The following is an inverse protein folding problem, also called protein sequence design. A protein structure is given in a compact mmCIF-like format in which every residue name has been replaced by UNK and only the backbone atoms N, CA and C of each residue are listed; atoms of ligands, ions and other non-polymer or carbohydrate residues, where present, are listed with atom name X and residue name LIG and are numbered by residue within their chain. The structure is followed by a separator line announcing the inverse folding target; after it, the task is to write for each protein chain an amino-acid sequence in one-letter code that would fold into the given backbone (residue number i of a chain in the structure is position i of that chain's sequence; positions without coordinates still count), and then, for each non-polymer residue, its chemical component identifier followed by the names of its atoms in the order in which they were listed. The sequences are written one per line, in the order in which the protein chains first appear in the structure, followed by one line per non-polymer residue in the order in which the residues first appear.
data_IF_576480129788
#
_entry.id   IF_576480129788
#
_cell.length_a   1.000
_cell.length_b   1.000
_cell.length_c   1.000
_cell.angle_alpha   90.00
_cell.angle_beta   90.00
_cell.angle_gamma   90.00
#
_symmetry.space_group_name_H-M   'P 1'
#
loop_
_entity.id
_entity.type
_entity.pdbx_description
1 polymer ?
#
# COMPACT_ATOMS: atom_id res chain seq x y z
N UNK A 1 -9.52 -9.25 0.93
CA UNK A 1 -8.84 -8.10 0.17
C UNK A 1 -9.66 -7.19 -0.59
N UNK A 2 -9.63 -5.79 -0.55
CA UNK A 2 -9.66 -5.27 -1.42
C UNK A 2 -8.36 -4.08 -2.21
N UNK A 3 -7.71 -4.26 -3.25
CA UNK A 3 -7.05 -3.38 -3.68
C UNK A 3 -7.08 -3.09 -4.97
N UNK A 4 -6.65 -1.47 -5.14
CA UNK A 4 -6.50 -0.87 -6.33
C UNK A 4 -5.52 -0.33 -6.45
N UNK A 5 -5.12 0.35 -7.68
CA UNK A 5 -3.62 0.78 -8.55
C UNK A 5 -4.58 2.21 -8.70
N UNK A 6 -3.54 3.47 -8.66
CA UNK A 6 -3.49 4.81 -8.91
C UNK A 6 -1.85 4.44 -10.18
N UNK A 7 -2.19 4.84 -11.34
CA UNK A 7 -0.86 5.28 -11.90
C UNK A 7 -0.80 6.94 -12.16
N UNK A 8 0.41 7.23 -12.44
CA UNK A 8 0.74 8.97 -12.24
C UNK A 8 -0.36 9.48 -11.80
N UNK A 9 -0.34 9.25 -10.22
CA UNK A 9 -1.17 9.97 -9.10
C UNK A 9 -1.01 11.38 -9.15
N UNK A 10 -2.06 12.05 -9.34
CA UNK A 10 -1.71 13.39 -8.85
C UNK A 10 -1.45 14.15 -7.52
N UNK A 11 -0.81 15.39 -8.07
CA UNK A 11 -0.49 16.17 -6.37
C UNK A 11 -0.97 16.10 -5.11
N UNK A 12 -2.54 16.24 -5.30
CA UNK A 12 -3.53 16.36 -4.44
C UNK A 12 -3.72 14.41 -3.84
N UNK A 13 -3.23 13.92 -4.47
CA UNK A 13 -3.80 12.21 -3.84
C UNK A 13 -2.37 11.67 -3.28
N UNK A 14 -0.81 12.36 -3.19
CA UNK A 14 0.06 12.76 -3.12
C UNK A 14 -0.32 13.14 -1.60
N UNK A 15 -0.79 14.25 -1.41
CA UNK A 15 -0.70 14.90 -0.63
C UNK A 15 -1.55 14.48 0.64
N UNK A 16 -2.63 13.81 0.06
CA UNK A 16 -3.69 13.23 1.49
C UNK A 16 -2.95 11.66 1.60
N UNK A 17 -2.24 11.28 0.71
CA UNK A 17 -1.31 10.33 1.54
C UNK A 17 -0.63 10.25 2.54
N UNK A 18 0.54 11.54 2.04
CA UNK A 18 1.63 11.75 2.99
C UNK A 18 1.02 12.34 4.55
N UNK A 19 -0.16 13.18 4.63
CA UNK A 19 -0.64 13.37 6.07
C UNK A 19 -1.53 12.31 6.58
N UNK A 20 -1.42 11.23 6.02
CA UNK A 20 -2.24 9.88 6.63
C UNK A 20 -1.26 8.70 6.88
N UNK A 21 0.27 8.52 6.32
CA UNK A 21 1.23 7.78 6.04
C UNK A 21 1.75 7.20 7.90
N UNK A 22 1.70 6.59 8.55
CA UNK A 22 2.03 5.99 9.59
C UNK A 22 3.46 6.55 10.78
N UNK A 23 4.18 6.28 9.56
CA UNK A 23 5.69 7.07 9.78
C UNK A 23 5.64 8.61 9.62
N UNK A 24 4.54 8.97 9.60
CA UNK A 24 4.19 10.49 10.10
C UNK A 24 5.03 11.28 8.36
N UNK A 25 5.00 12.52 8.78
CA UNK A 25 5.63 13.42 7.99
C UNK A 25 7.17 13.69 7.80
N UNK A 26 7.67 13.05 8.51
CA UNK A 26 9.09 13.11 8.78
C UNK A 26 9.76 12.50 7.34
N UNK A 27 9.38 11.96 6.85
CA UNK A 27 10.18 10.78 5.62
C UNK A 27 9.17 11.40 4.18
N UNK A 28 9.35 12.12 3.59
CA UNK A 28 9.46 12.68 2.19
C UNK A 28 9.51 11.05 0.95
N UNK A 29 7.98 10.76 0.93
CA UNK A 29 7.90 9.93 -0.11
C UNK A 29 8.56 10.49 -1.42
N UNK A 30 9.67 9.74 -1.91
CA UNK A 30 9.81 9.88 -3.78
C UNK A 30 8.36 9.86 -4.64
N UNK A 31 8.44 11.16 -5.57
CA UNK A 31 7.14 10.81 -6.32
C UNK A 31 7.11 9.60 -7.23
N UNK A 32 6.34 8.90 -6.93
CA UNK A 32 6.27 7.69 -7.76
C UNK A 32 5.73 7.53 -9.03
N UNK A 33 5.93 6.59 -9.57
CA UNK A 33 4.90 6.64 -10.87
C UNK A 33 4.02 5.75 -10.49
N UNK A 34 3.28 5.42 -9.60
CA UNK A 34 2.19 4.70 -9.16
C UNK A 34 1.78 3.82 -7.78
N UNK A 35 0.69 3.65 -6.98
CA UNK A 35 0.21 4.00 -6.00
C UNK A 35 -0.39 2.74 -5.84
N UNK A 36 -0.15 1.24 -4.82
CA UNK A 36 -0.64 0.23 -4.67
C UNK A 36 -1.61 0.44 -3.56
N UNK A 37 -3.11 0.63 -3.37
CA UNK A 37 -4.27 0.82 -1.85
C UNK A 37 -4.36 -0.97 -2.08
N UNK A 38 -4.41 -1.39 -0.45
CA UNK A 38 -4.62 -2.56 -0.39
C UNK A 38 -5.54 -2.21 1.02
N UNK A 39 -6.49 -2.77 1.35
CA UNK A 39 -7.45 -2.28 2.20
C UNK A 39 -8.24 -3.74 2.53
N UNK A 40 -8.21 -4.16 4.19
CA UNK A 40 -8.58 -5.09 4.54
C UNK A 40 -8.71 -5.38 5.56
N UNK A 41 -8.64 -6.53 6.59
CA UNK A 41 -8.80 -6.76 8.40
C UNK A 41 -7.40 -6.33 8.73
N UNK A 42 -6.72 -6.12 9.66
CA UNK A 42 -5.56 -5.82 10.45
C UNK A 42 -4.80 -7.24 10.21
N UNK A 43 -5.11 -8.33 10.70
CA UNK A 43 -3.98 -9.59 10.01
C UNK A 43 -3.93 -9.61 8.83
N UNK A 44 -4.58 -9.36 8.36
CA UNK A 44 -4.77 -9.43 6.31
C UNK A 44 -3.37 -8.20 6.04
N UNK A 45 -3.64 -7.18 6.96
CA UNK A 45 -2.43 -6.38 6.02
C UNK A 45 -1.19 -6.32 6.63
N UNK A 46 -1.31 -6.95 7.93
CA UNK A 46 0.35 -7.39 8.22
C UNK A 46 1.22 -8.09 7.50
N UNK A 47 0.04 -9.14 7.11
CA UNK A 47 0.82 -10.41 6.05
C UNK A 47 1.11 -9.78 4.72
N UNK A 48 0.18 -8.94 4.15
CA UNK A 48 0.41 -7.57 3.00
C UNK A 48 1.10 -7.07 3.21
N UNK A 49 1.99 -6.32 4.27
CA UNK A 49 2.56 -5.38 4.03
C UNK A 49 4.41 -6.09 3.96
N UNK A 50 4.35 -7.19 4.64
CA UNK A 50 5.45 -8.53 4.57
C UNK A 50 5.45 -9.05 2.79
N UNK A 51 4.40 -9.43 2.31
CA UNK A 51 5.04 -9.43 0.75
C UNK A 51 5.07 -8.44 0.17
N UNK A 52 4.94 -7.11 0.49
CA UNK A 52 5.15 -5.94 -0.54
C UNK A 52 6.40 -5.86 0.00
N UNK A 53 7.27 -5.39 1.05
CA UNK A 53 8.20 -5.02 1.30
C UNK A 53 9.58 -5.43 1.13
N UNK A 54 9.23 -6.96 0.42
CA UNK A 54 9.99 -7.66 -0.27
C UNK A 54 10.04 -7.75 -2.01
N UNK A 55 8.85 -6.98 -2.20
CA UNK A 55 9.11 -6.60 -3.50
C UNK A 55 10.11 -5.63 -3.78
N UNK A 56 10.87 -5.54 -4.88
CA UNK A 56 12.35 -4.53 -5.14
C UNK A 56 11.82 -3.09 -5.32
N UNK A 57 12.02 -2.26 -5.25
CA UNK A 57 11.34 -0.39 -5.97
C UNK A 57 10.42 -0.61 -5.11
N UNK A 58 9.77 -0.61 -4.66
CA UNK A 58 8.47 -0.35 -3.48
C UNK A 58 8.73 0.60 -1.76
N UNK A 59 7.87 1.08 -1.58
CA UNK A 59 7.87 1.36 -0.10
C UNK A 59 6.42 1.59 0.02
N UNK A 60 6.02 0.63 1.53
CA UNK A 60 5.18 0.30 1.93
C UNK A 60 5.33 1.29 3.24
N UNK A 61 3.70 1.94 3.48
CA UNK A 61 3.35 2.77 4.74
C UNK A 61 2.06 1.96 4.68
N UNK A 62 1.63 2.34 6.35
CA UNK A 62 -0.03 2.25 6.65
C UNK A 62 -0.46 3.59 6.25
N UNK A 63 -1.96 3.08 6.04
CA UNK A 63 -3.23 4.77 5.88
C UNK A 63 -3.69 4.70 7.47
N UNK A 64 -3.09 6.09 7.73
CA UNK A 64 -4.06 6.14 9.20
C UNK A 64 -5.24 6.43 8.73
N UNK A 65 -6.90 6.65 9.37
CA UNK A 65 -7.85 7.48 9.30
C UNK A 65 -8.98 6.97 9.93
N UNK A 66 -10.57 6.54 10.34
CA UNK A 66 -11.38 6.94 10.92
C UNK A 66 -11.46 5.22 10.42
N UNK A 67 -11.27 4.58 9.78
CA UNK A 67 -11.46 2.93 9.27
C UNK A 67 -11.72 2.05 10.55
N UNK A 68 -13.00 1.59 10.41
CA UNK A 68 -13.49 0.26 11.73
C UNK A 68 -11.95 0.06 12.56
N UNK A 69 -12.77 0.02 13.66
CA UNK A 69 -10.89 -0.85 14.43
C UNK A 69 -10.01 -1.63 13.42
N UNK A 70 -10.68 -2.67 12.99
CA UNK A 70 -10.42 -4.09 12.59
C UNK A 70 -10.01 -3.78 11.49
N UNK A 71 -10.05 -2.66 10.37
CA UNK A 71 -9.61 -2.08 9.15
C UNK A 71 -8.31 -1.48 8.95
N UNK A 72 -7.71 -1.72 8.15
CA UNK A 72 -6.69 -1.08 8.09
C UNK A 72 -6.42 -0.86 6.22
N UNK A 73 -5.57 0.45 5.72
CA UNK A 73 -5.23 0.74 4.40
C UNK A 73 -3.90 0.38 4.42
N UNK A 74 -2.69 0.03 3.41
CA UNK A 74 -1.52 0.05 3.39
C UNK A 74 -1.22 0.79 1.68
N UNK A 75 -0.40 1.93 1.85
CA UNK A 75 -0.35 2.19 0.39
C UNK A 75 1.52 1.82 0.08
N UNK A 76 1.62 1.22 -0.90
CA UNK A 76 2.65 0.90 -1.93
C UNK A 76 2.79 1.75 -2.81
N UNK A 77 4.03 2.34 -2.71
CA UNK A 77 4.60 3.61 -3.74
C UNK A 77 5.89 2.89 -4.46
N UNK A 78 5.73 3.21 -5.56
CA UNK A 78 6.60 2.95 -6.29
C UNK A 78 6.72 2.64 -8.04
N UNK A 79 7.64 2.41 -9.03
CA UNK A 79 7.29 2.48 -10.36
C UNK A 79 6.36 1.53 -10.47
N UNK A 80 5.44 2.11 -12.04
CA UNK A 80 4.63 1.21 -12.42
C UNK A 80 4.17 -0.52 -12.31
N UNK A 81 5.83 -0.71 -12.51
CA UNK A 81 5.77 -2.47 -12.94
C UNK A 81 6.06 -3.08 -11.33
N UNK A 82 6.57 -2.69 -10.50
CA UNK A 82 6.96 -3.19 -9.12
C UNK A 82 5.36 -2.98 -8.55
N UNK A 83 4.79 -1.56 -8.39
CA UNK A 83 3.47 -1.63 -7.28
C UNK A 83 2.30 -2.95 -8.45
N UNK A 84 2.34 -2.99 -9.43
CA UNK A 84 1.54 -3.71 -9.84
C UNK A 84 1.67 -5.56 -9.57
N UNK A 85 3.16 -5.89 -9.31
CA UNK A 85 4.10 -7.15 -9.46
C UNK A 85 3.48 -7.34 -7.70
N UNK A 86 3.85 -5.87 -6.69
CA UNK A 86 3.22 -6.61 -5.54
C UNK A 86 2.10 -6.57 -4.95
N UNK A 87 1.41 -5.59 -5.77
CA UNK A 87 -0.46 -6.16 -5.54
C UNK A 87 -0.78 -7.28 -6.22
N UNK A 88 -0.36 -7.87 -7.55
CA UNK A 88 -0.60 -9.45 -7.64
C UNK A 88 -0.24 -10.68 -7.09
N UNK A 89 0.96 -10.19 -6.35
CA UNK A 89 1.20 -11.30 -5.25
C UNK A 89 0.85 -11.48 -4.13
N UNK A 90 0.12 -10.24 -3.39
CA UNK A 90 -0.39 -10.25 -2.26
C UNK A 90 -1.93 -11.07 -2.62
N UNK A 91 -2.58 -10.57 -4.22
CA UNK A 91 -3.75 -11.12 -4.07
C UNK A 91 -3.73 -12.90 -4.56
N UNK A 92 -2.59 -12.69 -5.50
CA UNK A 92 -2.10 -14.57 -5.23
C UNK A 92 -2.27 -15.27 -3.90
N UNK A 93 -1.16 -14.90 -2.83
CA UNK A 93 -1.60 -15.50 -1.24
C UNK A 93 -3.11 -15.03 -0.80
N UNK A 94 -3.49 -13.88 -0.93
CA UNK A 94 -4.80 -13.76 -0.69
C UNK A 94 -5.77 -15.31 -0.82
N UNK A 95 -5.97 -15.56 -2.51
CA UNK A 95 -6.90 -16.23 -2.66
C UNK A 95 -6.67 -17.47 -2.55
N UNK A 96 -5.26 -17.90 -2.15
CA UNK A 96 -4.86 -18.87 -1.70
C UNK A 96 -4.59 -19.56 -0.11
N UNK A 97 -5.01 -18.21 0.22
CA UNK A 97 -5.01 -18.70 1.66
C UNK A 97 -3.51 -18.90 2.45
N UNK A 98 -2.57 -18.47 1.56
CA UNK A 98 -0.78 -18.71 2.11
C UNK A 98 -0.29 -17.09 1.98
N UNK A 99 0.07 -16.86 3.44
CA UNK A 99 0.73 -16.00 3.95
C UNK A 99 1.86 -16.12 4.17
#
# INVERSE_FOLDING_TARGET
MDCRIIKSPGENTLAILTRRKGSGQREPLEKPDAIGLVQGKLIEMICAADVAEKAVGVTVEDIRGSCPQNMIMLAIFGDTASVIAAIEEIKKKENNRKW
#
